data_IF_646630627010
#
_entry.id   IF_646630627010
#
_cell.length_a   1.000
_cell.length_b   1.000
_cell.length_c   1.000
_cell.angle_alpha   90.00
_cell.angle_beta   90.00
_cell.angle_gamma   90.00
#
_symmetry.space_group_name_H-M   'P 1'
#
loop_
_entity.id
_entity.type
_entity.pdbx_description
1 polymer ?
#
# COMPACT_ATOMS: atom_id res chain seq x y z
N UNK A 1 0.73 14.46 -1.53
CA UNK A 1 1.91 14.04 -1.12
C UNK A 1 3.06 13.77 -2.04
N UNK A 2 3.56 14.43 -2.00
CA UNK A 2 4.95 14.19 -3.00
C UNK A 2 5.98 12.78 -2.47
N UNK A 3 5.99 11.91 -3.06
CA UNK A 3 6.77 11.05 -2.36
C UNK A 3 7.91 10.13 -3.68
N UNK A 4 8.62 9.57 -3.41
CA UNK A 4 9.79 9.08 -4.34
C UNK A 4 9.33 8.13 -5.76
N UNK A 5 7.95 7.47 -5.53
CA UNK A 5 7.33 7.00 -6.86
C UNK A 5 6.86 7.83 -7.64
N UNK A 6 6.19 8.71 -7.21
CA UNK A 6 5.69 9.85 -8.06
C UNK A 6 6.64 10.34 -9.27
N UNK A 7 7.88 10.41 -8.22
CA UNK A 7 9.18 11.33 -9.16
C UNK A 7 9.78 9.99 -10.39
N UNK A 8 9.50 8.59 -9.90
CA UNK A 8 10.05 7.86 -11.00
C UNK A 8 8.51 7.35 -11.72
N UNK A 9 7.28 7.85 -11.52
CA UNK A 9 6.47 8.03 -12.57
C UNK A 9 6.49 9.32 -13.53
N UNK A 10 7.04 10.42 -13.32
CA UNK A 10 7.21 11.60 -13.83
C UNK A 10 8.32 11.98 -14.81
N UNK A 11 9.47 11.02 -14.43
CA UNK A 11 10.71 10.26 -15.32
C UNK A 11 10.23 9.53 -16.40
N UNK A 12 9.41 8.95 -15.97
CA UNK A 12 8.92 8.15 -16.94
C UNK A 12 7.73 8.22 -17.82
N UNK A 13 7.04 9.66 -17.83
CA UNK A 13 6.86 10.09 -18.87
C UNK A 13 5.20 10.18 -18.18
N UNK A 14 4.98 9.09 -17.22
CA UNK A 14 3.71 8.49 -16.95
C UNK A 14 2.74 10.24 -16.18
N UNK A 15 3.22 10.88 -15.23
CA UNK A 15 3.28 12.10 -14.48
C UNK A 15 3.75 12.72 -15.50
N UNK A 16 2.52 13.80 -16.24
CA UNK A 16 3.46 14.70 -17.07
C UNK A 16 2.20 16.14 -17.32
N UNK A 17 1.12 15.69 -17.43
CA UNK A 17 0.10 16.38 -17.87
C UNK A 17 -0.10 17.98 -16.94
N UNK A 18 0.13 18.91 -17.70
CA UNK A 18 0.02 20.32 -16.74
C UNK A 18 -0.84 20.74 -16.64
N UNK A 19 -0.99 21.37 -15.41
CA UNK A 19 -2.36 22.07 -15.39
C UNK A 19 -1.72 23.75 -15.09
N UNK A 20 -2.73 24.17 -15.28
CA UNK A 20 -2.75 25.71 -15.45
C UNK A 20 -3.21 26.59 -14.31
N UNK A 21 -3.02 27.90 -13.88
CA UNK A 21 -3.67 28.62 -12.70
C UNK A 21 -4.70 29.03 -12.63
N UNK A 22 -5.29 29.47 -14.03
CA UNK A 22 -6.26 30.19 -14.61
C UNK A 22 -7.62 29.13 -15.40
N UNK A 23 -8.48 29.58 -15.59
CA UNK A 23 -9.82 28.69 -15.90
C UNK A 23 -9.93 28.55 -17.38
N UNK A 24 -9.33 29.66 -18.15
CA UNK A 24 -9.51 29.87 -19.51
C UNK A 24 -8.43 29.19 -19.97
N UNK A 25 -7.20 29.44 -19.32
CA UNK A 25 -6.22 28.68 -19.97
C UNK A 25 -5.89 27.48 -19.80
N UNK A 26 -6.58 26.09 -18.49
CA UNK A 26 -7.18 25.36 -18.44
C UNK A 26 -7.96 24.81 -19.39
N UNK A 27 -9.38 25.50 -19.88
CA UNK A 27 -9.86 24.90 -20.66
C UNK A 27 -9.28 24.91 -22.14
N UNK A 28 -8.69 25.94 -22.34
CA UNK A 28 -7.70 25.60 -23.88
C UNK A 28 -6.77 24.66 -23.46
N UNK A 29 -5.89 23.98 -22.48
CA UNK A 29 -4.94 23.16 -22.50
C UNK A 29 -5.70 21.79 -22.44
N UNK A 30 -6.84 21.89 -22.20
CA UNK A 30 -8.18 20.61 -22.09
C UNK A 30 -8.78 20.45 -23.43
N UNK A 31 -8.87 21.62 -24.31
CA UNK A 31 -9.05 21.56 -25.51
C UNK A 31 -8.24 21.45 -26.53
N UNK A 32 -6.54 20.84 -26.09
CA UNK A 32 -5.51 21.30 -26.85
C UNK A 32 -5.46 21.95 -27.73
N UNK A 33 -5.77 23.41 -27.26
CA UNK A 33 -5.83 24.80 -28.59
C UNK A 33 -4.89 25.76 -27.49
N UNK A 34 -4.29 25.43 -26.35
CA UNK A 34 -3.02 26.03 -25.83
C UNK A 34 -1.29 25.62 -26.25
N UNK A 35 -0.96 26.94 -26.67
CA UNK A 35 0.53 26.68 -27.02
C UNK A 35 1.51 26.47 -25.84
N UNK A 36 1.41 25.43 -25.06
CA UNK A 36 2.32 24.79 -23.92
C UNK A 36 3.33 25.34 -24.05
N UNK A 37 4.20 25.38 -25.59
CA UNK A 37 5.48 25.63 -24.99
C UNK A 37 5.67 27.40 -24.58
N UNK A 38 4.75 28.34 -24.89
CA UNK A 38 5.06 29.10 -24.42
C UNK A 38 4.63 29.90 -23.03
N UNK A 39 4.23 28.66 -22.52
CA UNK A 39 3.88 28.72 -20.67
C UNK A 39 5.00 27.88 -20.55
N UNK A 40 5.50 28.77 -19.58
CA UNK A 40 6.11 28.49 -18.31
C UNK A 40 5.79 28.01 -16.78
N UNK A 41 4.65 28.29 -16.69
CA UNK A 41 3.87 28.43 -15.57
C UNK A 41 2.69 26.77 -15.44
N UNK A 42 3.33 26.21 -15.77
CA UNK A 42 2.43 24.60 -15.99
C UNK A 42 3.21 23.71 -15.22
N UNK A 43 2.27 23.32 -14.18
CA UNK A 43 2.08 22.38 -12.73
C UNK A 43 1.82 20.70 -13.28
N UNK A 44 2.61 20.05 -13.17
CA UNK A 44 2.49 18.43 -13.29
C UNK A 44 1.94 17.80 -12.23
N UNK A 45 2.53 18.15 -10.90
CA UNK A 45 2.42 18.01 -9.35
C UNK A 45 2.15 18.83 -7.89
N UNK A 46 1.19 19.04 -7.46
CA UNK A 46 1.02 19.71 -6.39
C UNK A 46 0.66 18.83 -5.16
N UNK A 47 1.77 19.20 -4.17
CA UNK A 47 2.43 18.41 -3.13
C UNK A 47 1.91 19.39 -1.72
N UNK A 48 1.37 18.98 -0.56
CA UNK A 48 1.21 19.30 0.41
C UNK A 48 2.50 19.60 1.22
N UNK A 49 3.02 18.34 1.27
CA UNK A 49 4.36 17.81 1.69
C UNK A 49 5.03 16.90 0.82
N UNK A 50 6.82 16.87 1.04
CA UNK A 50 7.35 15.83 0.49
C UNK A 50 8.03 14.99 1.14
N UNK A 51 7.85 13.57 0.90
CA UNK A 51 8.09 12.17 2.51
C UNK A 51 8.92 11.17 1.12
N UNK A 52 10.22 10.79 1.51
CA UNK A 52 10.59 10.02 0.82
C UNK A 52 12.54 9.62 1.40
N UNK A 53 12.98 9.20 0.96
CA UNK A 53 14.32 8.76 1.15
C UNK A 53 15.33 9.88 0.73
N UNK A 54 16.43 9.63 1.40
CA UNK A 54 17.82 10.99 0.91
C UNK A 54 17.84 11.02 -0.05
N UNK A 55 18.53 10.18 -1.27
CA UNK A 55 18.27 9.99 -2.23
C UNK A 55 17.52 10.65 -3.40
N UNK A 56 16.28 10.53 -2.81
CA UNK A 56 14.90 11.48 -2.93
C UNK A 56 15.11 12.87 -2.96
N UNK A 57 15.38 13.22 -2.01
CA UNK A 57 15.73 14.77 -1.66
C UNK A 57 17.39 15.59 -2.39
N UNK A 58 18.19 14.48 -2.40
CA UNK A 58 19.26 14.94 -3.15
C UNK A 58 18.96 15.19 -4.99
N UNK A 59 17.79 14.45 -5.18
CA UNK A 59 17.58 14.17 -6.65
C UNK A 59 16.69 15.52 -6.46
N UNK A 60 15.75 15.94 -5.65
CA UNK A 60 14.81 17.12 -5.67
C UNK A 60 16.02 18.37 -6.03
N UNK A 61 17.14 18.29 -5.15
CA UNK A 61 18.00 19.66 -5.62
C UNK A 61 18.99 19.91 -6.47
N UNK A 62 19.01 18.94 -7.32
CA UNK A 62 19.78 18.27 -8.72
C UNK A 62 19.55 18.68 -9.80
N UNK A 63 17.83 18.32 -10.22
CA UNK A 63 16.57 18.73 -11.21
C UNK A 63 17.14 20.05 -11.30
N UNK A 64 17.21 20.29 -12.83
CA UNK A 64 16.94 21.20 -13.85
C UNK A 64 16.14 22.30 -13.01
N UNK A 65 16.00 23.74 -12.94
CA UNK A 65 15.46 24.78 -12.35
C UNK A 65 13.89 24.84 -13.68
N UNK A 66 13.74 24.68 -14.70
CA UNK A 66 12.95 24.51 -15.47
C UNK A 66 11.76 23.18 -14.79
N UNK A 67 12.50 21.90 -14.55
CA UNK A 67 11.67 20.66 -14.05
C UNK A 67 11.62 21.32 -12.51
N UNK A 68 12.01 21.53 -12.26
CA UNK A 68 11.80 21.65 -10.31
C UNK A 68 10.03 22.96 -10.37
N UNK A 69 10.24 23.87 -11.49
CA UNK A 69 8.97 24.43 -11.24
C UNK A 69 7.81 23.76 -11.41
N UNK A 70 7.69 22.45 -12.41
CA UNK A 70 6.65 21.47 -12.59
C UNK A 70 6.26 20.87 -11.28
N UNK A 71 6.91 21.24 -10.33
CA UNK A 71 6.52 20.84 -8.98
C UNK A 71 6.17 21.89 -8.08
N UNK A 72 5.10 22.27 -7.77
CA UNK A 72 4.39 23.01 -6.86
C UNK A 72 3.73 22.59 -5.45
N UNK A 73 4.79 23.36 -4.69
CA UNK A 73 4.33 22.58 -3.47
C UNK A 73 3.41 23.86 -2.83
N UNK A 74 2.43 23.35 -1.75
CA UNK A 74 1.37 24.53 -2.01
C UNK A 74 0.36 23.80 -0.32
N UNK A 75 -0.76 24.67 -0.31
CA UNK A 75 -1.31 24.32 1.08
C UNK A 75 -2.37 22.72 1.04
N UNK A 76 -2.42 23.03 2.25
CA UNK A 76 -3.12 21.51 1.93
C UNK A 76 -4.40 21.71 1.86
N UNK A 77 -5.44 22.75 2.11
CA UNK A 77 -6.45 23.25 1.68
C UNK A 77 -6.49 23.47 0.44
N UNK A 78 -5.76 23.95 -0.53
CA UNK A 78 -5.72 24.07 -1.85
C UNK A 78 -6.16 22.49 -2.51
N UNK A 79 -5.05 21.40 -1.79
CA UNK A 79 -5.18 20.61 -2.53
C UNK A 79 -6.10 18.92 -2.18
N UNK A 80 -6.71 19.25 -0.98
CA UNK A 80 -7.29 18.32 -0.05
C UNK A 80 -8.85 18.58 -0.44
N UNK A 81 -9.18 19.93 -0.73
CA UNK A 81 -10.61 20.34 -1.04
C UNK A 81 -10.62 20.62 -2.47
N UNK A 82 -11.86 20.35 -2.87
CA UNK A 82 -12.72 21.20 -4.01
C UNK A 82 -13.64 22.19 -4.12
N UNK A 83 -13.74 22.85 -2.80
CA UNK A 83 -14.25 24.34 -2.96
C UNK A 83 -13.23 25.53 -2.81
N UNK A 84 -13.73 26.51 -2.78
CA UNK A 84 -12.72 27.75 -3.00
C UNK A 84 -12.65 28.10 -4.69
N UNK A 85 -12.51 26.98 -5.22
CA UNK A 85 -11.83 27.25 -6.73
C UNK A 85 -12.13 26.08 -7.85
N UNK A 86 -13.77 25.86 -7.38
CA UNK A 86 -14.02 24.16 -7.87
C UNK A 86 -13.91 24.35 -9.26
N UNK A 87 -14.30 25.63 -9.97
CA UNK A 87 -14.73 25.53 -11.71
C UNK A 87 -13.28 25.24 -12.13
N UNK A 88 -12.01 25.50 -11.76
CA UNK A 88 -10.89 25.82 -11.87
C UNK A 88 -10.15 24.04 -11.74
N UNK A 89 -10.42 23.67 -10.46
CA UNK A 89 -10.00 22.02 -10.16
C UNK A 89 -10.67 21.28 -11.02
N UNK A 90 -12.32 21.67 -11.13
CA UNK A 90 -13.07 20.64 -12.02
C UNK A 90 -12.19 20.15 -13.39
N UNK A 91 -11.59 21.19 -14.01
CA UNK A 91 -10.74 21.55 -15.63
C UNK A 91 -9.55 20.74 -15.53
N UNK A 92 -9.28 21.30 -14.12
CA UNK A 92 -7.55 20.33 -13.98
C UNK A 92 -7.79 19.13 -13.60
N UNK A 93 -8.76 18.27 -12.82
CA UNK A 93 -9.03 16.92 -12.35
C UNK A 93 -9.80 16.25 -13.28
N UNK A 94 -9.50 15.93 -14.59
CA UNK A 94 -10.01 15.64 -15.11
C UNK A 94 -9.29 13.81 -15.12
N UNK A 95 -10.42 13.00 -15.35
CA UNK A 95 -10.01 11.37 -14.71
C UNK A 95 -9.29 10.92 -13.87
N UNK A 96 -9.47 11.78 -12.99
CA UNK A 96 -8.58 11.49 -11.11
C UNK A 96 -9.03 10.36 -11.08
N UNK A 97 -8.06 9.88 -10.57
CA UNK A 97 -7.82 8.21 -9.77
C UNK A 97 -7.04 8.83 -7.89
N UNK A 98 -8.10 8.59 -7.06
CA UNK A 98 -7.90 8.72 -5.89
C UNK A 98 -7.43 7.80 -5.48
N UNK A 99 -6.56 7.14 -4.96
CA UNK A 99 -6.12 6.39 -4.29
C UNK A 99 -5.31 6.12 -2.71
N UNK A 100 -6.36 5.54 -2.35
CA UNK A 100 -5.72 5.06 -0.67
C UNK A 100 -5.63 3.88 0.15
N UNK A 101 -5.15 4.33 1.13
CA UNK A 101 -4.98 2.33 1.56
C UNK A 101 -6.07 2.45 2.64
N UNK A 102 -6.90 1.38 3.34
CA UNK A 102 -7.58 1.16 4.73
C UNK A 102 -6.74 -0.71 5.13
N UNK A 103 -6.77 -0.78 5.73
CA UNK A 103 -6.42 -1.91 6.89
C UNK A 103 -7.47 -2.64 6.75
N UNK A 104 -8.96 -2.37 7.34
CA UNK A 104 -10.32 -3.24 6.80
C UNK A 104 -11.43 -2.69 5.49
N UNK A 105 -11.69 -3.57 4.93
CA UNK A 105 -13.09 -3.12 4.10
C UNK A 105 -14.50 -4.36 4.93
N UNK A 106 -15.46 -3.92 4.98
CA UNK A 106 -16.91 -4.71 5.22
C UNK A 106 -17.15 -5.24 3.81
N UNK A 107 -17.90 -6.32 4.09
CA UNK A 107 -18.85 -7.14 2.99
C UNK A 107 -19.72 -5.48 2.46
N UNK A 108 -20.35 -4.98 2.83
CA UNK A 108 -21.18 -3.78 2.60
C UNK A 108 -20.53 -2.58 2.10
N UNK A 109 -19.06 -2.55 2.17
CA UNK A 109 -18.00 -1.68 1.19
C UNK A 109 -17.86 -0.73 1.92
N UNK A 110 -17.66 -0.54 3.59
CA UNK A 110 -17.15 0.17 4.40
C UNK A 110 -15.85 0.29 4.55
N UNK A 111 -15.05 1.47 4.61
CA UNK A 111 -13.86 1.26 4.71
C UNK A 111 -12.72 1.35 6.04
N UNK A 112 -11.89 1.11 6.44
CA UNK A 112 -11.20 1.14 8.23
C UNK A 112 -9.92 1.35 8.23
N UNK A 113 -9.19 2.64 8.30
CA UNK A 113 -8.33 2.82 7.85
C UNK A 113 -7.26 3.67 9.06
N UNK A 114 -7.75 4.22 10.44
CA UNK A 114 -7.66 5.15 10.71
C UNK A 114 -7.93 4.54 12.40
N UNK A 115 -8.83 3.53 12.85
CA UNK A 115 -8.73 3.44 14.64
C UNK A 115 -9.94 2.14 14.28
N UNK A 116 -9.16 1.19 15.46
CA UNK A 116 -9.25 -0.39 15.67
C UNK A 116 -11.09 -0.40 16.64
N UNK A 117 -11.15 -1.73 16.47
CA UNK A 117 -12.77 -2.00 17.32
C UNK A 117 -13.13 -1.66 18.84
N UNK A 118 -11.81 -1.71 19.32
CA UNK A 118 -11.59 -1.23 20.87
C UNK A 118 -11.24 0.50 20.76
N UNK A 119 -11.96 1.09 19.99
CA UNK A 119 -11.08 2.68 20.08
C UNK A 119 -9.89 3.21 20.22
N UNK A 120 -8.47 2.29 19.69
CA UNK A 120 -7.42 2.78 19.76
C UNK A 120 -7.32 3.40 18.52
N UNK A 121 -6.77 4.51 18.19
CA UNK A 121 -6.59 5.33 17.37
C UNK A 121 -5.05 4.90 17.06
N UNK A 122 -5.19 4.13 15.44
CA UNK A 122 -3.87 3.72 15.01
C UNK A 122 -3.16 5.12 14.02
N UNK A 123 -3.78 5.65 13.45
CA UNK A 123 -3.22 6.99 12.99
C UNK A 123 -4.61 8.56 12.56
N UNK A 124 -4.77 9.36 12.29
CA UNK A 124 -5.83 10.12 11.64
C UNK A 124 -5.99 10.09 10.27
N UNK A 125 -7.47 10.43 9.75
CA UNK A 125 -8.27 9.92 8.67
C UNK A 125 -7.51 11.24 7.66
N UNK A 126 -7.10 12.18 7.85
CA UNK A 126 -6.08 12.41 7.38
C UNK A 126 -6.94 13.36 6.03
N UNK A 127 -6.04 13.73 4.52
CA UNK A 127 -7.35 13.99 3.63
C UNK A 127 -7.89 12.85 2.99
N UNK A 128 -8.02 11.34 3.31
CA UNK A 128 -8.65 10.21 2.59
C UNK A 128 -10.08 10.59 1.94
N UNK A 129 -10.79 10.77 3.06
CA UNK A 129 -12.21 11.09 3.43
C UNK A 129 -12.28 12.52 2.00
N UNK A 130 -11.40 13.27 2.18
CA UNK A 130 -11.86 14.68 1.32
C UNK A 130 -11.54 13.78 -0.31
N UNK A 131 -10.40 13.10 -0.71
CA UNK A 131 -10.42 12.62 -1.87
C UNK A 131 -11.99 11.69 -2.40
N UNK A 132 -11.68 10.99 -1.48
CA UNK A 132 -12.95 9.78 -1.36
C UNK A 132 -14.40 10.83 -1.94
N UNK A 133 -14.59 11.43 -1.22
CA UNK A 133 -15.87 12.49 -1.16
C UNK A 133 -15.45 13.30 -2.78
N UNK A 134 -14.67 14.19 -3.17
CA UNK A 134 -14.27 14.54 -4.64
C UNK A 134 -14.21 12.81 -5.74
N UNK A 135 -14.05 11.93 -5.62
CA UNK A 135 -14.16 11.12 -6.79
C UNK A 135 -15.53 10.75 -7.03
N UNK A 136 -16.57 11.11 -6.29
CA UNK A 136 -17.86 11.35 -6.11
C UNK A 136 -18.14 12.11 -6.89
N UNK A 137 -17.88 13.38 -6.50
CA UNK A 137 -18.14 14.73 -6.85
C UNK A 137 -17.95 14.95 -8.25
N UNK A 138 -16.23 14.53 -8.80
CA UNK A 138 -16.18 14.72 -9.95
C UNK A 138 -16.80 13.51 -11.26
N UNK A 139 -17.18 14.05 -12.54
CA UNK A 139 -17.58 13.31 -13.30
C UNK A 139 -17.48 12.11 -13.52
N UNK A 140 -15.65 12.49 -13.64
CA UNK A 140 -14.85 11.20 -14.79
C UNK A 140 -13.80 10.72 -13.82
N UNK A 141 -13.96 11.42 -12.26
CA UNK A 141 -13.10 10.63 -11.15
C UNK A 141 -13.35 9.29 -10.46
N UNK A 142 -12.60 8.68 -10.14
CA UNK A 142 -12.71 7.41 -9.14
C UNK A 142 -12.06 7.82 -7.93
N UNK A 143 -12.74 6.63 -6.84
CA UNK A 143 -12.04 6.71 -5.79
C UNK A 143 -11.36 5.34 -5.75
N UNK A 144 -10.29 4.56 -5.07
CA UNK A 144 -9.65 3.70 -5.12
C UNK A 144 -9.28 3.03 -3.56
N UNK A 145 -9.74 2.59 -2.99
CA UNK A 145 -9.29 1.64 -1.67
C UNK A 145 -7.97 0.79 -1.69
N UNK A 146 -7.26 0.32 -1.46
CA UNK A 146 -5.87 -0.64 -1.71
C UNK A 146 -6.13 -1.12 0.02
N UNK A 147 -5.84 -2.95 -0.16
CA UNK A 147 -5.86 -3.28 1.07
C UNK A 147 -5.11 -4.62 0.73
N UNK A 148 -4.28 -5.49 1.80
CA UNK A 148 -4.25 -6.82 2.10
C UNK A 148 -5.41 -7.62 2.12
N UNK A 149 -5.97 -8.76 0.92
CA UNK A 149 -7.05 -9.36 1.59
C UNK A 149 -7.01 -10.01 3.41
N UNK A 150 -6.24 -10.01 3.62
CA UNK A 150 -5.94 -11.08 5.23
C UNK A 150 -4.56 -10.72 5.64
N UNK A 151 -4.46 -10.56 6.87
CA UNK A 151 -3.23 -10.20 7.59
C UNK A 151 -3.12 -11.81 8.58
N UNK A 152 -1.41 -11.46 8.98
CA UNK A 152 -0.98 -12.55 9.98
C UNK A 152 -0.72 -11.46 11.37
N UNK A 153 -0.91 -11.74 12.71
CA UNK A 153 -0.63 -11.08 13.90
C UNK A 153 -0.61 -12.04 14.99
N UNK A 154 0.58 -12.24 15.69
CA UNK A 154 0.26 -13.33 16.68
C UNK A 154 0.11 -14.36 16.67
N UNK A 155 0.13 -15.11 15.36
CA UNK A 155 -0.06 -16.78 14.63
C UNK A 155 -1.19 -16.83 14.40
N UNK A 156 -2.32 -15.70 14.86
CA UNK A 156 -3.31 -15.68 14.06
C UNK A 156 -3.49 -15.07 12.81
N UNK A 157 -4.09 -15.73 11.89
CA UNK A 157 -4.36 -15.64 10.32
C UNK A 157 -5.67 -15.22 10.47
N UNK A 158 -6.17 -14.16 10.29
CA UNK A 158 -7.57 -13.13 9.89
C UNK A 158 -7.82 -12.79 8.33
N UNK A 159 -8.83 -12.25 8.25
CA UNK A 159 -9.07 -11.52 6.72
C UNK A 159 -9.17 -10.38 7.33
N UNK A 160 -9.09 -9.00 6.53
CA UNK A 160 -9.41 -8.01 6.29
C UNK A 160 -10.66 -7.33 5.51
N UNK A 161 -11.07 -8.46 4.74
CA UNK A 161 -12.88 -8.13 4.37
C UNK A 161 -13.50 -9.10 5.63
N UNK A 162 -14.33 -8.12 5.68
CA UNK A 162 -15.14 -8.91 6.84
C UNK A 162 -16.11 -8.33 6.71
N UNK A 163 -17.16 -9.38 7.40
CA UNK A 163 -18.44 -9.19 8.01
C UNK A 163 -18.93 -7.11 8.66
N UNK A 164 -18.75 -7.15 9.26
CA UNK A 164 -18.89 -6.54 10.40
C UNK A 164 -17.57 -5.70 11.06
N UNK A 165 -17.19 -4.29 11.09
CA UNK A 165 -16.49 -3.51 12.30
C UNK A 165 -16.49 -2.69 12.79
N UNK A 166 -16.67 -2.23 14.01
CA UNK A 166 -16.99 -1.03 15.31
C UNK A 166 -16.57 0.18 14.99
N UNK A 167 -16.22 0.46 13.69
CA UNK A 167 -15.78 1.47 13.20
C UNK A 167 -16.15 1.91 11.85
N UNK A 168 -15.89 3.18 11.21
CA UNK A 168 -16.13 3.46 10.03
C UNK A 168 -15.10 5.20 9.26
N UNK A 169 -13.96 4.90 8.79
CA UNK A 169 -13.66 6.13 8.15
C UNK A 169 -14.36 6.59 7.01
N UNK A 170 -14.55 5.77 5.77
CA UNK A 170 -14.68 6.07 4.67
C UNK A 170 -16.31 5.02 4.75
N UNK A 171 -17.50 5.43 4.73
CA UNK A 171 -18.91 5.01 4.35
C UNK A 171 -19.01 4.31 3.41
N UNK A 172 -19.95 3.30 3.57
CA UNK A 172 -20.62 2.41 2.77
C UNK A 172 -21.11 3.05 1.00
N UNK A 173 -21.90 4.23 1.29
CA UNK A 173 -22.78 5.12 0.62
C UNK A 173 -21.63 5.62 -0.54
N UNK A 174 -19.92 6.17 0.14
CA UNK A 174 -18.99 6.24 -0.63
C UNK A 174 -18.17 5.04 -1.46
N UNK A 175 -18.85 4.25 -1.32
CA UNK A 175 -17.96 3.24 -1.75
C UNK A 175 -17.53 2.59 -3.13
N UNK A 176 -16.31 2.52 -3.87
CA UNK A 176 -16.28 2.91 -5.11
C UNK A 176 -15.24 1.85 -5.71
N UNK A 177 -14.25 1.94 -5.68
CA UNK A 177 -13.24 0.85 -6.01
C UNK A 177 -12.57 -0.02 -4.54
N UNK A 178 -12.46 -1.21 -5.04
CA UNK A 178 -11.49 -1.69 -3.54
C UNK A 178 -10.77 -3.03 -3.84
N UNK A 179 -9.19 -2.56 -4.09
CA UNK A 179 -8.07 -3.44 -4.56
C UNK A 179 -7.33 -4.49 -3.23
N UNK A 180 -7.34 -5.76 -3.61
CA UNK A 180 -6.60 -6.59 -2.80
C UNK A 180 -5.70 -7.37 -3.73
N UNK A 181 -4.62 -7.95 -3.34
CA UNK A 181 -4.03 -8.96 -3.92
C UNK A 181 -4.48 -9.64 -5.23
N UNK A 182 -5.65 -10.07 -5.08
CA UNK A 182 -6.32 -11.22 -5.74
C UNK A 182 -6.81 -10.54 -6.88
N UNK A 183 -7.05 -9.27 -7.02
CA UNK A 183 -8.07 -8.60 -7.98
C UNK A 183 -8.92 -7.08 -7.51
N UNK A 184 -9.64 -6.63 -8.39
CA UNK A 184 -10.59 -5.62 -8.52
C UNK A 184 -11.54 -5.74 -8.13
N UNK A 185 -12.27 -5.06 -7.18
CA UNK A 185 -13.96 -4.97 -6.90
C UNK A 185 -14.58 -3.67 -7.13
N UNK A 186 -15.33 -3.35 -8.30
CA UNK A 186 -15.99 -2.27 -8.75
C UNK A 186 -17.40 -2.11 -8.00
N UNK A 187 -17.76 -0.95 -7.13
CA UNK A 187 -18.49 -1.23 -6.22
C UNK A 187 -19.84 0.16 -5.74
N UNK A 188 -19.34 1.11 -6.98
CA UNK A 188 -19.88 2.50 -7.37
C UNK A 188 -21.71 1.47 -7.83
N UNK A 189 -22.80 2.57 -7.50
CA UNK A 189 -24.22 2.05 -7.96
C UNK A 189 -24.62 0.96 -7.79
N UNK A 190 -23.98 -0.26 -7.42
CA UNK A 190 -24.16 -1.76 -6.98
C UNK A 190 -24.91 -1.88 -5.53
N UNK A 191 -26.12 -2.39 -5.95
CA UNK A 191 -26.93 -3.21 -4.29
C UNK A 191 -25.71 -4.03 -3.58
N UNK A 192 -26.20 -4.00 -2.09
CA UNK A 192 -25.68 -4.83 -1.62
C UNK A 192 -25.22 -6.50 -1.79
N UNK A 193 -26.66 -6.78 -2.55
CA UNK A 193 -25.65 -8.25 -2.97
C UNK A 193 -24.69 -8.25 -3.96
N UNK A 194 -24.33 -7.32 -4.84
CA UNK A 194 -23.69 -7.43 -5.74
C UNK A 194 -22.47 -6.79 -5.26
N UNK A 195 -22.44 -6.02 -3.89
CA UNK A 195 -21.20 -5.66 -3.52
C UNK A 195 -20.77 -6.74 -2.88
N UNK A 196 -21.27 -7.59 -1.91
CA UNK A 196 -20.68 -8.74 -1.46
C UNK A 196 -20.13 -9.64 -2.46
N UNK A 197 -20.97 -10.00 -3.71
CA UNK A 197 -20.33 -10.76 -4.64
C UNK A 197 -18.96 -10.08 -5.03
N UNK A 198 -19.16 -9.13 -5.35
CA UNK A 198 -17.33 -8.06 -5.93
C UNK A 198 -16.54 -8.42 -4.80
N UNK A 199 -16.98 -8.10 -3.66
CA UNK A 199 -15.83 -8.40 -2.32
C UNK A 199 -15.24 -9.29 -2.23
N UNK A 200 -16.44 -10.78 -2.35
CA UNK A 200 -15.64 -12.11 -1.93
C UNK A 200 -14.94 -12.47 -3.21
N UNK A 201 -14.98 -12.05 -4.66
CA UNK A 201 -14.47 -12.37 -5.59
C UNK A 201 -12.30 -12.09 -5.37
N UNK A 202 -12.30 -10.95 -4.42
CA UNK A 202 -11.08 -10.60 -4.05
C UNK A 202 -10.61 -10.71 -2.74
N UNK A 203 -11.94 -11.26 -2.03
CA UNK A 203 -10.63 -11.94 -0.37
C UNK A 203 -10.34 -13.39 -0.51
N UNK A 204 -9.57 -13.38 0.24
CA UNK A 204 -8.56 -14.41 0.43
C UNK A 204 -9.61 -16.00 0.67
N UNK A 205 -9.02 -17.31 -0.09
CA UNK A 205 -10.40 -18.26 0.07
C UNK A 205 -10.26 -18.72 1.13
N UNK A 206 -9.54 -18.99 1.89
CA UNK A 206 -9.56 -19.32 3.50
C UNK A 206 -10.93 -18.77 4.35
N UNK A 207 -11.58 -17.39 3.62
CA UNK A 207 -12.32 -16.77 4.55
C UNK A 207 -13.76 -16.60 3.90
N UNK A 208 -13.32 -17.24 2.62
CA UNK A 208 -14.63 -16.94 1.35
C UNK A 208 -15.73 -17.48 1.78
N UNK A 209 -16.12 -18.96 1.92
CA UNK A 209 -16.96 -19.69 2.78
C UNK A 209 -17.99 -19.55 4.16
N UNK A 210 -17.01 -18.98 5.01
CA UNK A 210 -17.80 -18.52 5.64
C UNK A 210 -18.50 -17.10 5.81
N UNK A 211 -17.54 -16.32 5.27
CA UNK A 211 -17.91 -14.88 4.72
C UNK A 211 -19.13 -14.84 3.94
N UNK A 212 -19.55 -15.81 2.67
CA UNK A 212 -20.40 -16.50 1.68
C UNK A 212 -21.81 -16.66 2.81
N UNK A 213 -21.28 -17.78 3.72
CA UNK A 213 -22.66 -18.30 4.77
C UNK A 213 -23.51 -17.29 5.52
N UNK A 214 -22.60 -16.23 6.55
CA UNK A 214 -23.29 -15.33 7.20
C UNK A 214 -24.00 -14.38 6.27
N UNK A 215 -23.74 -14.25 4.96
CA UNK A 215 -24.37 -13.27 3.98
C UNK A 215 -25.43 -13.73 3.67
N UNK A 216 -25.64 -15.57 3.37
CA UNK A 216 -26.61 -16.11 2.54
C UNK A 216 -27.36 -15.73 4.15
N UNK A 217 -26.77 -16.24 5.56
CA UNK A 217 -27.82 -16.31 6.66
C UNK A 217 -28.53 -14.96 7.22
N UNK A 218 -28.14 -13.73 6.93
CA UNK A 218 -29.36 -12.52 6.82
C UNK A 218 -29.33 -12.09 5.38
N UNK A 219 -29.76 -12.95 4.63
CA UNK A 219 -30.81 -12.47 3.68
C UNK A 219 -29.72 -11.49 2.87
N UNK A 220 -28.86 -11.49 2.40
CA UNK A 220 -28.00 -10.74 1.44
C UNK A 220 -27.33 -11.58 0.17
N UNK A 221 -27.52 -12.51 0.69
CA UNK A 221 -27.24 -13.54 -0.60
C UNK A 221 -28.44 -14.34 -0.51
N UNK A 222 -28.26 -15.15 -2.14
CA UNK A 222 -29.92 -16.60 -2.31
C UNK A 222 -28.82 -17.36 -1.65
N UNK A 223 -29.46 -18.38 -0.65
CA UNK A 223 -29.15 -19.50 -0.04
C UNK A 223 -28.35 -20.55 -1.34
N UNK A 224 -28.62 -20.38 -2.56
CA UNK A 224 -28.12 -21.38 -3.58
C UNK A 224 -26.75 -20.97 -4.13
N UNK A 225 -26.44 -19.48 -3.82
CA UNK A 225 -25.46 -18.83 -4.13
C UNK A 225 -23.61 -19.69 -3.98
N UNK A 226 -23.29 -18.98 -5.03
CA UNK A 226 -21.95 -20.05 -5.56
C UNK A 226 -20.77 -19.01 -5.66
N UNK A 227 -20.03 -19.04 -5.22
CA UNK A 227 -18.95 -18.49 -6.11
C UNK A 227 -18.40 -18.74 -7.49
N UNK A 228 -17.83 -17.95 -8.47
CA UNK A 228 -17.25 -18.23 -9.05
C UNK A 228 -16.14 -19.24 -9.16
N UNK A 229 -15.58 -20.62 -9.67
CA UNK A 229 -14.47 -21.14 -9.29
C UNK A 229 -13.49 -20.29 -9.56
N UNK A 230 -12.82 -19.46 -10.84
CA UNK A 230 -12.05 -18.81 -11.20
C UNK A 230 -11.74 -17.31 -9.90
N UNK A 231 -12.55 -17.22 -9.02
CA UNK A 231 -12.37 -16.57 -7.66
C UNK A 231 -11.96 -17.62 -6.63
N UNK A 232 -12.37 -18.80 -6.74
CA UNK A 232 -12.07 -19.52 -5.32
C UNK A 232 -10.20 -20.16 -5.66
N UNK A 233 -9.50 -19.41 -6.17
CA UNK A 233 -7.75 -19.93 -5.50
C UNK A 233 -7.47 -18.77 -5.22
N UNK A 234 -7.96 -17.84 -4.53
CA UNK A 234 -7.39 -16.49 -3.82
C UNK A 234 -6.67 -16.74 -3.04
N UNK A 235 -5.09 -17.27 -2.85
CA UNK A 235 -4.40 -17.83 -1.78
C UNK A 235 -2.85 -17.42 -1.89
N UNK A 236 -2.32 -16.98 -0.29
CA UNK A 236 -0.95 -16.43 -0.50
C UNK A 236 0.19 -17.33 -1.04
N UNK A 237 -0.13 -18.99 -1.25
CA UNK A 237 1.07 -20.11 -1.81
C UNK A 237 0.95 -19.48 -3.72
N UNK A 238 -0.74 -19.56 -4.08
CA UNK A 238 -0.31 -19.03 -5.58
C UNK A 238 0.06 -18.09 -5.95
N UNK A 239 -0.27 -16.93 -5.39
CA UNK A 239 0.78 -15.72 -5.57
C UNK A 239 2.41 -15.88 -5.66
N UNK A 240 2.78 -17.02 -4.48
CA UNK A 240 4.01 -16.72 -4.00
C UNK A 240 4.52 -17.38 -5.67
N UNK A 241 3.80 -18.78 -5.80
CA UNK A 241 3.84 -19.98 -7.07
C UNK A 241 4.21 -18.95 -8.27
N UNK A 242 3.78 -17.81 -9.05
CA UNK A 242 3.56 -16.40 -9.58
C UNK A 242 5.03 -15.89 -9.11
N UNK A 243 5.50 -15.48 -8.18
CA UNK A 243 6.56 -14.79 -8.29
C UNK A 243 7.41 -15.21 -8.60
N UNK A 244 7.51 -17.24 -8.19
CA UNK A 244 8.89 -17.54 -7.91
C UNK A 244 9.00 -17.67 -9.39
N UNK A 245 7.77 -17.83 -10.45
CA UNK A 245 8.87 -17.63 -11.77
C UNK A 245 8.66 -16.74 -12.45
N UNK A 246 8.93 -15.62 -11.78
CA UNK A 246 9.32 -14.34 -12.14
C UNK A 246 9.95 -13.46 -11.47
N UNK A 247 11.19 -13.96 -10.53
CA UNK A 247 12.23 -13.43 -9.73
C UNK A 247 12.68 -11.89 -10.59
N UNK A 248 12.86 -12.07 -11.32
CA UNK A 248 13.42 -10.56 -12.13
C UNK A 248 12.25 -9.51 -11.74
N UNK A 249 11.05 -9.87 -12.29
CA UNK A 249 9.75 -8.78 -12.03
C UNK A 249 9.27 -7.97 -10.47
N UNK A 250 10.52 -8.75 -9.54
CA UNK A 250 10.41 -8.25 -8.11
C UNK A 250 11.04 -8.38 -7.40
N UNK A 251 11.90 -6.97 -7.27
CA UNK A 251 13.45 -6.63 -6.75
C UNK A 251 12.54 -6.07 -5.15
N UNK A 252 13.72 -6.74 -4.58
CA UNK A 252 13.29 -6.50 -3.01
C UNK A 252 13.00 -4.59 -2.69
N UNK A 253 13.76 -3.78 -3.39
CA UNK A 253 13.60 -2.30 -3.15
C UNK A 253 13.02 -1.74 -4.67
N UNK A 254 12.10 -1.76 -5.30
CA UNK A 254 11.86 -1.60 -6.59
C UNK A 254 12.24 0.28 -6.73
N UNK A 255 11.89 0.58 -5.70
CA UNK A 255 11.99 2.06 -5.42
C UNK A 255 13.47 2.76 -4.98
N UNK A 256 14.25 1.67 -4.79
CA UNK A 256 15.61 2.00 -3.69
C UNK A 256 15.38 1.91 -2.25
N UNK A 257 16.01 2.46 -1.55
CA UNK A 257 16.36 2.09 0.20
C UNK A 257 17.43 2.94 0.38
N UNK A 258 17.02 3.42 1.44
CA UNK A 258 18.32 4.25 2.69
C UNK A 258 18.85 3.17 3.67
N UNK A 259 18.37 1.73 3.35
CA UNK A 259 19.15 0.72 4.07
C UNK A 259 20.40 0.18 3.69
N UNK A 260 21.90 0.31 4.16
CA UNK A 260 22.71 -0.19 3.65
C UNK A 260 22.76 -2.02 3.16
N UNK A 261 23.21 -2.29 2.42
CA UNK A 261 23.88 -3.99 2.06
C UNK A 261 23.59 -4.60 3.49
N UNK A 262 24.30 -4.10 4.07
CA UNK A 262 24.23 -4.83 5.45
C UNK A 262 23.05 -4.65 6.44
N UNK A 263 22.01 -3.55 6.56
CA UNK A 263 20.81 -3.82 7.36
C UNK A 263 19.71 -3.99 6.54
N UNK A 264 19.63 -4.48 5.01
CA UNK A 264 19.27 -5.35 4.48
C UNK A 264 19.08 -6.81 4.73
N UNK A 265 20.25 -7.08 4.91
CA UNK A 265 20.81 -8.27 4.99
C UNK A 265 19.98 -8.68 6.53
N UNK A 266 20.42 -7.89 7.98
CA UNK A 266 19.37 -7.65 9.03
C UNK A 266 18.56 -7.36 9.32
N UNK A 267 17.44 -6.97 8.11
CA UNK A 267 16.05 -6.96 8.04
C UNK A 267 15.56 -8.44 7.44
N UNK A 268 15.95 -8.96 6.48
CA UNK A 268 16.03 -10.20 6.24
C UNK A 268 15.97 -11.40 7.74
N UNK A 269 17.01 -11.56 8.29
CA UNK A 269 17.31 -12.13 9.31
C UNK A 269 16.23 -11.92 10.46
N UNK A 270 16.12 -10.66 10.52
CA UNK A 270 14.94 -10.29 11.68
C UNK A 270 14.19 -11.26 11.40
N UNK A 271 13.17 -10.42 10.30
CA UNK A 271 11.66 -11.03 9.73
C UNK A 271 11.59 -12.67 9.75
N UNK A 272 12.72 -13.11 9.17
CA UNK A 272 12.72 -14.53 9.50
C UNK A 272 13.10 -15.34 10.65
N UNK A 273 13.40 -14.58 11.48
CA UNK A 273 13.16 -14.94 13.30
C UNK A 273 12.20 -14.80 13.66
N UNK A 274 11.16 -13.34 13.41
CA UNK A 274 10.17 -13.43 13.95
C UNK A 274 9.12 -14.35 13.32
N UNK A 275 9.35 -14.84 12.03
CA UNK A 275 8.07 -15.83 11.64
C UNK A 275 8.68 -17.15 12.70
N UNK A 276 9.70 -17.85 12.76
CA UNK A 276 9.73 -18.73 13.22
C UNK A 276 9.87 -18.70 14.86
N UNK A 277 9.53 -17.72 15.29
CA UNK A 277 8.54 -18.20 17.34
C UNK A 277 7.54 -18.38 17.18
N UNK A 278 6.94 -18.79 15.87
CA UNK A 278 5.58 -19.30 16.19
C UNK A 278 5.89 -21.14 17.52
N UNK A 279 5.39 -21.42 18.63
CA UNK A 279 5.41 -22.25 19.37
C UNK A 279 6.07 -23.89 18.64
N UNK A 280 5.10 -24.28 16.94
CA UNK A 280 5.20 -24.75 16.80
C UNK A 280 6.23 -25.24 15.85
N UNK A 281 7.44 -23.89 15.30
CA UNK A 281 8.92 -23.87 14.89
C UNK A 281 9.88 -23.89 16.10
N UNK A 282 9.38 -23.67 17.05
CA UNK A 282 10.53 -23.26 18.39
C UNK A 282 11.86 -24.70 18.02
N UNK A 283 11.93 -25.94 17.43
CA UNK A 283 12.71 -26.74 17.37
C UNK A 283 13.79 -26.22 16.45
N UNK A 284 12.99 -25.56 15.14
CA UNK A 284 13.93 -25.64 13.55
C UNK A 284 15.02 -24.02 14.10
N UNK A 285 14.06 -23.39 15.31
CA UNK A 285 15.19 -21.85 15.70
C UNK A 285 16.11 -22.61 16.54
N UNK A 286 16.05 -23.55 17.90
CA UNK A 286 16.79 -24.16 18.20
C UNK A 286 17.99 -24.97 17.57
N UNK A 287 17.67 -25.45 16.72
CA UNK A 287 18.51 -26.48 15.64
C UNK A 287 19.38 -25.22 14.89
N UNK A 288 18.88 -24.26 14.29
CA UNK A 288 19.50 -23.27 13.34
C UNK A 288 20.37 -22.44 14.28
N UNK A 289 20.37 -22.55 15.54
CA UNK A 289 21.01 -21.79 16.91
C UNK A 289 22.34 -22.40 16.94
N UNK A 290 22.02 -23.87 17.09
CA UNK A 290 23.43 -24.49 17.24
C UNK A 290 24.21 -24.92 16.27
N UNK A 291 23.53 -24.67 14.93
CA UNK A 291 24.68 -24.82 13.63
C UNK A 291 24.94 -23.06 12.92
N UNK A 292 24.67 -22.24 14.03
CA UNK A 292 24.95 -21.28 13.41
C UNK A 292 26.22 -21.26 12.85
N UNK A 293 26.76 -20.14 12.28
CA UNK A 293 28.33 -19.76 11.57
C UNK A 293 28.66 -19.07 12.69
N UNK A 294 30.43 -18.99 12.27
CA UNK A 294 31.01 -18.07 13.03
C UNK A 294 30.56 -16.91 13.48
N UNK A 295 30.82 -16.20 14.17
CA UNK A 295 30.81 -14.35 14.16
C UNK A 295 31.65 -13.90 13.40
N UNK A 296 32.24 -14.43 12.37
CA UNK A 296 33.44 -14.44 11.67
C UNK A 296 33.01 -14.09 10.13
N UNK A 297 32.08 -14.89 9.75
CA UNK A 297 31.11 -14.65 9.01
C UNK A 297 30.23 -13.59 8.44
N UNK A 298 30.15 -13.00 9.94
CA UNK A 298 29.28 -11.13 8.85
C UNK A 298 29.62 -10.44 10.12
N UNK A 299 30.81 -9.91 10.29
CA UNK A 299 31.71 -9.04 11.39
C UNK A 299 30.55 -7.50 10.91
N UNK A 300 30.33 -7.10 9.86
CA UNK A 300 29.88 -5.88 9.93
C UNK A 300 28.25 -6.06 10.34
N UNK A 301 27.63 -7.16 10.17
CA UNK A 301 26.15 -7.02 10.73
C UNK A 301 25.93 -7.16 12.15
N UNK A 302 27.00 -7.84 12.73
CA UNK A 302 27.49 -8.15 14.42
C UNK A 302 27.54 -6.45 14.78
N UNK A 303 27.99 -5.85 14.26
CA UNK A 303 28.79 -4.45 14.61
C UNK A 303 27.48 -3.27 14.52
N UNK A 304 27.06 -3.76 13.23
CA UNK A 304 25.49 -2.85 13.44
C UNK A 304 24.56 -3.00 14.07
N UNK A 305 24.40 -4.20 15.13
CA UNK A 305 23.62 -5.07 15.77
C UNK A 305 23.98 -4.82 17.22
N UNK A 306 25.60 -4.26 17.82
CA UNK A 306 26.20 -4.29 18.93
C UNK A 306 26.19 -5.58 19.50
N UNK A 307 26.79 -6.59 18.53
CA UNK A 307 26.65 -8.28 19.06
C UNK A 307 27.95 -8.48 18.88
N UNK A 308 29.28 -7.86 18.61
CA UNK A 308 30.04 -8.42 18.31
C UNK A 308 30.94 -8.85 19.28
N UNK A 309 30.51 -8.08 20.31
CA UNK A 309 31.64 -9.06 21.78
C UNK A 309 29.82 -8.65 22.69
N UNK A 310 29.35 -9.50 22.55
CA UNK A 310 28.36 -10.09 23.51
C UNK A 310 28.62 -10.20 25.35
N UNK A 311 27.82 -9.05 25.81
CA UNK A 311 27.90 -9.26 27.31
C UNK A 311 27.24 -10.16 27.68
N UNK A 312 27.55 -11.40 28.75
CA UNK A 312 26.91 -12.25 29.05
C UNK A 312 25.55 -13.31 27.93
N UNK A 313 25.22 -14.12 28.77
CA UNK A 313 24.33 -14.88 27.97
C UNK A 313 23.37 -14.99 27.39
N UNK A 314 22.65 -13.86 27.72
CA UNK A 314 22.00 -12.86 26.56
C UNK A 314 22.33 -12.72 25.19
N UNK A 315 23.61 -12.15 25.28
CA UNK A 315 24.21 -11.38 24.23
C UNK A 315 24.15 -12.39 23.40
N UNK A 316 24.93 -13.46 23.69
CA UNK A 316 25.07 -14.43 23.40
C UNK A 316 24.74 -15.18 22.11
N UNK A 317 23.15 -15.57 23.30
CA UNK A 317 22.27 -15.81 22.98
C UNK A 317 21.52 -15.17 21.22
N UNK A 318 21.29 -13.99 21.58
CA UNK A 318 20.75 -12.78 20.72
C UNK A 318 22.03 -13.00 19.37
N UNK A 319 23.14 -13.00 19.28
CA UNK A 319 24.53 -13.08 18.33
C UNK A 319 24.07 -14.38 17.72
N UNK A 320 23.95 -15.52 18.14
CA UNK A 320 23.79 -16.73 17.42
C UNK A 320 22.50 -16.75 17.02
N UNK A 321 21.44 -16.36 17.38
CA UNK A 321 20.48 -16.24 16.71
C UNK A 321 20.20 -15.45 15.44
N UNK A 322 20.80 -13.72 15.62
CA UNK A 322 20.70 -13.10 14.22
C UNK A 322 21.87 -14.06 13.37
N UNK A 323 23.14 -14.60 13.79
CA UNK A 323 23.70 -15.51 12.73
C UNK A 323 22.95 -16.39 11.97
N UNK A 324 22.53 -17.36 12.96
CA UNK A 324 21.71 -18.38 11.84
C UNK A 324 20.42 -17.97 11.04
N UNK A 325 19.63 -16.59 11.60
CA UNK A 325 18.88 -15.76 10.53
C UNK A 325 19.85 -15.40 9.72
N UNK A 326 20.53 -14.74 9.65
CA UNK A 326 21.33 -13.92 8.33
C UNK A 326 21.94 -15.54 7.40
N UNK A 327 22.71 -16.43 8.38
CA UNK A 327 22.73 -17.91 7.06
C UNK A 327 21.52 -18.39 6.26
N UNK A 328 20.56 -18.40 7.39
CA UNK A 328 18.92 -19.33 6.93
C UNK A 328 18.59 -18.27 5.48
N UNK A 329 18.81 -16.88 5.69
CA UNK A 329 18.59 -15.65 4.56
C UNK A 329 19.58 -15.04 3.29
N UNK A 330 20.78 -15.71 3.24
CA UNK A 330 22.01 -15.92 2.28
C UNK A 330 21.17 -15.75 1.33
N UNK A 331 21.00 -14.76 0.11
CA UNK A 331 21.34 -15.04 -0.83
C UNK A 331 22.10 -15.97 -1.18
N UNK A 332 21.50 -17.18 -1.69
CA UNK A 332 22.85 -18.09 -3.07
C UNK A 332 22.68 -17.22 -4.05
N UNK A 333 24.59 -17.00 -4.08
CA UNK A 333 24.84 -16.27 -5.28
C UNK A 333 24.24 -16.78 -6.91
#
# INVERSE_FOLDING_TARGET
>A
MFVHGLMVLADAGIVRRKVYPDADRQAQANAGTLDESLQGDGVSIHGGFILGPRDFYQRLRELPHSKRLEFNMTAISYINELYGQEELKRLQRRDARFVNSAFTVTLLGAAVADQLEDGRVLSGVGGQYNFVAQGHALHDARSVIMLRSWRESGGDVSSNIVWEYGHCTIPRHLRDIVVTEYGIADLRGKTDSKVIEALLNITDSRFQTELTTQAQLMGKLPKDFRLDPRFADNSPQRLQEIADRHPHLFPEYPLGSDFSAQEQDLLRALNWLKSKFKLTQMYQLGKATLDAPSPQAFPEHLERMQLAQPDGLRDELYQRLLLAGLQATAKSN
#
